data_IF_671542532465
#
_entry.id   IF_671542532465
#
_cell.length_a   1.000
_cell.length_b   1.000
_cell.length_c   1.000
_cell.angle_alpha   90.00
_cell.angle_beta   90.00
_cell.angle_gamma   90.00
#
_symmetry.space_group_name_H-M   'P 1'
#
loop_
_entity.id
_entity.type
_entity.pdbx_description
1 polymer ?
#
# COMPACT_ATOMS: atom_id res chain seq x y z
N UNK A 1 8.57 2.49 10.55
CA UNK A 1 7.53 1.49 11.60
C UNK A 1 7.91 -0.09 10.71
N UNK A 2 8.27 -0.27 9.95
CA UNK A 2 8.85 -1.73 9.20
C UNK A 2 9.72 -2.43 10.02
N UNK A 3 10.58 -1.78 9.47
CA UNK A 3 11.96 -2.57 10.37
C UNK A 3 11.84 -2.78 11.66
N UNK A 4 11.34 -1.65 12.72
CA UNK A 4 10.91 -2.23 13.97
C UNK A 4 10.05 -3.94 14.46
N UNK A 5 9.02 -3.79 14.01
CA UNK A 5 8.33 -4.55 13.58
C UNK A 5 8.22 -6.12 12.67
N UNK A 6 9.65 -6.03 12.12
CA UNK A 6 9.96 -6.92 11.18
C UNK A 6 9.32 -7.14 10.02
N UNK A 7 8.57 -6.66 9.49
CA UNK A 7 7.15 -6.50 8.28
C UNK A 7 8.09 -5.75 7.31
N UNK A 8 7.61 -5.89 5.81
CA UNK A 8 8.09 -5.40 4.59
C UNK A 8 7.18 -4.34 4.16
N UNK A 9 8.08 -3.03 4.13
CA UNK A 9 7.35 -1.61 4.22
C UNK A 9 8.18 -1.10 2.29
N UNK A 10 6.93 -1.00 1.58
CA UNK A 10 7.00 -0.39 0.03
C UNK A 10 7.31 1.08 0.48
N UNK A 11 8.05 1.81 0.14
CA UNK A 11 7.97 3.16 -0.33
C UNK A 11 8.50 2.91 -2.04
N UNK A 12 7.47 3.34 -2.32
CA UNK A 12 7.24 3.56 -3.93
C UNK A 12 7.48 4.98 -4.45
N UNK A 13 7.99 5.26 -5.93
CA UNK A 13 7.86 6.25 -6.71
C UNK A 13 7.13 7.51 -6.31
N UNK A 14 7.26 8.55 -6.53
CA UNK A 14 5.86 9.21 -6.03
C UNK A 14 4.87 9.02 -7.47
N UNK A 15 3.60 9.87 -6.84
CA UNK A 15 2.43 9.39 -7.51
C UNK A 15 1.88 8.18 -7.99
N UNK A 16 2.96 7.28 -7.92
CA UNK A 16 2.64 6.01 -7.70
C UNK A 16 1.25 5.35 -7.59
N UNK A 17 0.90 5.86 -5.95
CA UNK A 17 -0.54 5.66 -5.31
C UNK A 17 -1.28 6.91 -4.74
N UNK A 18 -2.61 6.87 -5.09
CA UNK A 18 -3.08 8.42 -4.84
C UNK A 18 -3.09 8.64 -3.01
N UNK A 19 -1.99 9.55 -3.14
CA UNK A 19 -2.05 10.47 -1.88
C UNK A 19 -3.35 11.49 -1.31
N UNK A 20 -3.67 11.00 -0.38
CA UNK A 20 -4.95 11.88 -0.08
C UNK A 20 -4.77 12.75 1.10
N UNK A 21 -3.77 12.50 2.12
CA UNK A 21 -3.37 14.05 2.80
C UNK A 21 -2.22 13.59 2.75
N UNK A 22 -1.01 14.52 2.02
CA UNK A 22 0.44 14.33 2.21
C UNK A 22 0.82 15.58 1.76
N UNK A 23 2.11 15.69 2.81
CA UNK A 23 3.19 16.98 2.24
C UNK A 23 3.46 17.01 0.78
N UNK A 24 3.09 17.67 -0.17
CA UNK A 24 3.10 17.47 -1.67
C UNK A 24 4.11 17.10 -2.04
N UNK A 25 5.01 17.06 -1.63
CA UNK A 25 6.47 17.05 -2.35
C UNK A 25 7.20 16.01 -1.64
N UNK A 26 7.02 15.15 -0.61
CA UNK A 26 8.12 14.07 0.05
C UNK A 26 7.29 13.36 0.56
N UNK A 27 6.25 13.58 1.09
CA UNK A 27 4.87 11.98 1.52
C UNK A 27 5.10 11.16 0.17
N UNK A 28 5.21 9.92 0.59
CA UNK A 28 4.19 8.87 -0.61
C UNK A 28 3.87 7.67 0.20
N UNK A 29 2.54 7.35 -0.48
CA UNK A 29 2.28 6.03 0.45
C UNK A 29 2.31 4.57 -0.03
N UNK A 30 2.51 3.64 0.91
CA UNK A 30 2.91 2.18 0.20
C UNK A 30 2.36 1.47 1.05
N UNK A 31 2.20 0.51 0.29
CA UNK A 31 2.19 -1.32 1.38
C UNK A 31 2.88 -1.34 2.49
N UNK A 32 2.26 -1.67 3.68
CA UNK A 32 2.58 -2.27 4.67
C UNK A 32 2.22 -4.16 4.55
N UNK A 33 3.33 -4.70 4.60
CA UNK A 33 2.72 -6.63 4.43
C UNK A 33 3.89 -6.73 5.34
N UNK A 34 3.69 -8.64 5.65
CA UNK A 34 4.32 -9.66 5.57
C UNK A 34 5.20 -10.30 4.94
N UNK A 35 5.25 -9.97 3.80
CA UNK A 35 6.01 -10.39 2.34
C UNK A 35 6.65 -9.65 1.58
N UNK A 36 7.81 -9.90 0.95
CA UNK A 36 7.92 -8.97 -0.34
C UNK A 36 7.15 -9.40 -1.25
N UNK A 37 7.04 -10.35 -1.73
CA UNK A 37 5.49 -10.78 -2.91
C UNK A 37 4.25 -10.53 -2.72
N UNK A 38 3.63 -10.30 -1.76
CA UNK A 38 2.75 -9.35 -1.47
C UNK A 38 2.77 -7.73 -1.43
N UNK A 39 3.71 -6.88 -1.34
CA UNK A 39 4.11 -5.92 -1.78
C UNK A 39 4.09 -5.64 -3.07
N UNK A 40 5.04 -6.58 -3.80
CA UNK A 40 5.03 -6.72 -5.63
C UNK A 40 3.69 -6.47 -6.12
N UNK A 41 2.62 -7.59 -5.38
CA UNK A 41 1.33 -7.69 -5.75
C UNK A 41 0.26 -7.00 -5.95
N UNK A 42 0.88 -5.90 -4.52
CA UNK A 42 -0.07 -4.84 -4.77
C UNK A 42 0.42 -3.35 -5.47
N UNK A 43 1.15 -3.47 -5.52
CA UNK A 43 2.33 -2.45 -6.25
C UNK A 43 1.42 -2.95 -7.89
N UNK A 44 1.87 -4.16 -8.51
CA UNK A 44 1.33 -4.66 -10.02
C UNK A 44 0.01 -4.43 -9.99
N UNK A 45 -1.01 -4.72 -9.13
CA UNK A 45 -2.83 -4.09 -8.97
C UNK A 45 -2.67 -2.31 -9.06
N UNK A 46 -1.92 -2.19 -8.61
CA UNK A 46 -2.04 -0.42 -8.63
C UNK A 46 -1.84 -0.08 -10.10
N UNK A 47 -0.77 -0.40 -10.44
CA UNK A 47 -0.26 0.13 -12.10
C UNK A 47 -1.13 -0.15 -13.13
N UNK A 48 -1.76 -1.85 -12.75
CA UNK A 48 -3.01 -2.16 -13.24
C UNK A 48 -4.00 -1.30 -13.47
N UNK A 49 -3.84 -0.19 -12.81
CA UNK A 49 -5.69 0.07 -12.95
C UNK A 49 -6.45 -0.34 -12.28
N UNK A 50 -6.49 -1.38 -11.66
CA UNK A 50 -7.36 -2.55 -10.98
C UNK A 50 -8.63 -1.86 -9.82
N UNK A 51 -8.95 -0.52 -9.54
CA UNK A 51 -9.84 -0.03 -7.93
C UNK A 51 -10.61 -1.64 -7.87
N UNK A 52 -11.48 -1.85 -8.78
CA UNK A 52 -12.47 -3.15 -8.54
C UNK A 52 -11.81 -4.14 -7.48
N UNK A 53 -10.56 -4.26 -7.40
CA UNK A 53 -9.71 -5.20 -6.28
C UNK A 53 -9.31 -4.46 -5.33
N UNK A 54 -8.60 -3.31 -5.75
CA UNK A 54 -8.34 -2.57 -4.24
C UNK A 54 -9.73 -1.68 -3.22
N UNK A 55 -10.77 -2.25 -3.32
CA UNK A 55 -11.42 -2.33 -2.79
C UNK A 55 -11.76 -3.38 -1.48
N UNK A 56 -12.13 -4.34 -2.63
CA UNK A 56 -11.96 -5.97 -1.94
C UNK A 56 -10.80 -5.84 -0.80
N UNK A 57 -9.59 -5.52 -1.29
CA UNK A 57 -8.68 -5.36 -0.09
C UNK A 57 -9.06 -4.45 0.98
N UNK A 58 -9.21 -2.77 1.13
CA UNK A 58 -9.47 -2.35 1.62
C UNK A 58 -10.61 -2.87 2.59
N UNK A 59 -12.08 -3.07 2.08
CA UNK A 59 -12.74 -3.81 3.07
C UNK A 59 -12.37 -5.39 3.46
N UNK A 60 -10.98 -6.22 3.08
CA UNK A 60 -10.47 -7.11 4.32
C UNK A 60 -9.67 -6.35 5.46
N UNK A 61 -9.03 -5.53 4.76
CA UNK A 61 -7.70 -4.48 6.21
C UNK A 61 -9.17 -4.08 7.36
N UNK A 62 -10.62 -3.62 6.71
CA UNK A 62 -11.68 -2.81 7.74
C UNK A 62 -12.36 -4.37 8.61
N UNK A 63 -12.30 -5.28 8.11
CA UNK A 63 -12.83 -6.51 8.67
C UNK A 63 -11.85 -7.44 9.65
N UNK A 64 -10.48 -6.71 9.81
CA UNK A 64 -9.21 -6.70 11.30
C UNK A 64 -9.67 -6.29 12.14
N UNK A 65 -10.35 -4.99 12.13
CA UNK A 65 -10.85 -3.92 13.10
C UNK A 65 -11.95 -4.04 13.84
N UNK A 66 -12.70 -4.95 14.17
CA UNK A 66 -13.86 -5.69 14.54
C UNK A 66 -13.61 -6.72 14.97
#
# INVERSE_FOLDING_TARGET
PAACCGVVGLKASRDRFPVNRAWESVSTEGPLTRNVLDSALRLSLQLLGLPALQCCWMKSDRNVEA
#
